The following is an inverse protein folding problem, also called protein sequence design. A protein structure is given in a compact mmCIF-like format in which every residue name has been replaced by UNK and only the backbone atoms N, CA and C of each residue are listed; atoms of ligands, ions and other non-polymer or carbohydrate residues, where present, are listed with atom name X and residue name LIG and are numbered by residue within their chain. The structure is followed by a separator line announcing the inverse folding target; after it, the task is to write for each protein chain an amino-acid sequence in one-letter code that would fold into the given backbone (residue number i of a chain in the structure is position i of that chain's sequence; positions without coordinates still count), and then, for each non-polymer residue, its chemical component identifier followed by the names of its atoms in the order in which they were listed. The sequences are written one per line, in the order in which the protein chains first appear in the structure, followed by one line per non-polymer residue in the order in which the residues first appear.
data_IF_232033970613
#
_entry.id   IF_232033970613
#
_cell.length_a   1.000
_cell.length_b   1.000
_cell.length_c   1.000
_cell.angle_alpha   90.00
_cell.angle_beta   90.00
_cell.angle_gamma   90.00
#
_symmetry.space_group_name_H-M   'P 1'
#
loop_
_entity.id
_entity.type
_entity.pdbx_description
1 polymer ?
#
# COMPACT_ATOMS: atom_id res chain seq x y z
N UNK A 1 7.01 15.38 15.97
CA UNK A 1 7.50 13.65 15.45
C UNK A 1 7.51 13.81 13.93
N UNK A 2 8.83 13.07 13.55
CA UNK A 2 8.94 13.53 11.98
C UNK A 2 8.07 12.76 11.36
N UNK A 3 7.58 13.21 10.19
CA UNK A 3 6.80 12.69 9.29
C UNK A 3 7.10 11.40 8.16
N UNK A 4 6.33 10.53 8.10
CA UNK A 4 6.76 9.47 6.78
C UNK A 4 5.94 9.15 5.80
N UNK A 5 6.66 8.71 5.12
CA UNK A 5 6.02 8.21 3.69
C UNK A 5 5.88 6.86 3.72
N UNK A 6 4.88 6.19 3.85
CA UNK A 6 4.11 4.90 3.73
C UNK A 6 3.39 3.74 2.86
N UNK A 7 4.30 3.34 2.07
CA UNK A 7 3.67 2.62 0.25
C UNK A 7 3.33 1.20 0.99
N UNK A 8 2.16 1.21 0.46
CA UNK A 8 1.31 -0.64 0.17
C UNK A 8 1.51 -1.20 -0.63
N UNK A 9 2.21 -1.94 -1.28
CA UNK A 9 2.60 -2.78 -2.05
C UNK A 9 2.01 -4.44 -2.01
N UNK A 10 2.09 -4.76 -3.05
CA UNK A 10 1.87 -6.59 -3.25
C UNK A 10 0.65 -6.79 -4.30
N UNK A 11 0.75 -8.23 -4.46
CA UNK A 11 -0.10 -8.68 -5.74
C UNK A 11 -1.42 -8.11 -5.57
N UNK A 12 -2.62 -8.48 -6.17
CA UNK A 12 -4.10 -8.19 -6.74
C UNK A 12 -4.82 -8.94 -5.76
N UNK A 13 -6.19 -8.25 -5.22
CA UNK A 13 -6.58 -9.02 -4.21
C UNK A 13 -5.69 -9.17 -2.94
N UNK A 14 -4.41 -8.88 -2.78
CA UNK A 14 -3.97 -8.90 -1.43
C UNK A 14 -4.48 -7.87 -0.34
N UNK A 15 -4.93 -7.12 -0.89
CA UNK A 15 -6.45 -6.47 0.70
C UNK A 15 -5.09 -5.08 0.81
N UNK A 16 -4.34 -4.40 -0.10
CA UNK A 16 -3.07 -3.53 -0.07
C UNK A 16 -4.30 -2.01 0.27
N UNK A 17 -5.10 -1.60 -0.51
CA UNK A 17 -6.52 -0.61 -0.29
C UNK A 17 -6.74 -0.65 1.15
N UNK A 18 -7.62 -1.67 1.40
CA UNK A 18 -7.90 -2.26 2.95
C UNK A 18 -6.95 -1.56 4.22
N UNK A 19 -5.63 -2.26 3.38
CA UNK A 19 -4.54 -2.27 4.81
C UNK A 19 -3.87 -0.99 4.75
N UNK A 20 -3.82 0.56 3.87
CA UNK A 20 -3.38 1.61 3.30
C UNK A 20 -4.27 2.66 3.94
N UNK A 21 -5.94 2.61 4.21
CA UNK A 21 -7.16 2.89 4.17
C UNK A 21 -7.59 2.76 5.44
N UNK A 22 -7.03 1.94 6.02
CA UNK A 22 -7.38 1.75 7.87
C UNK A 22 -5.93 2.51 8.46
N UNK A 23 -4.79 2.14 7.82
CA UNK A 23 -3.70 2.73 8.58
C UNK A 23 -3.39 4.33 8.41
N UNK A 24 -3.94 4.86 7.32
CA UNK A 24 -4.19 6.38 7.18
C UNK A 24 -5.59 6.47 8.41
N UNK A 25 -6.10 5.87 8.69
CA UNK A 25 -7.07 6.77 9.45
C UNK A 25 -6.67 6.30 10.92
N UNK A 26 -5.83 5.12 11.10
CA UNK A 26 -5.12 5.26 11.95
C UNK A 26 -4.15 6.17 12.47
N UNK A 27 -3.10 6.60 11.68
CA UNK A 27 -2.16 7.50 11.76
C UNK A 27 -3.09 8.95 12.04
N UNK A 28 -4.41 8.88 11.38
CA UNK A 28 -5.38 10.23 12.01
C UNK A 28 -5.72 10.32 13.46
N UNK A 29 -6.34 8.72 14.25
CA UNK A 29 -6.79 8.93 15.12
C UNK A 29 -5.36 9.16 16.22
N UNK A 30 -4.45 8.92 15.88
CA UNK A 30 -3.21 9.34 16.75
C UNK A 30 -3.12 10.79 16.68
N UNK A 31 -3.58 11.37 16.02
CA UNK A 31 -3.25 13.10 16.06
C UNK A 31 -2.51 13.53 14.86
N UNK A 32 -2.34 12.64 13.47
CA UNK A 32 -1.49 12.81 12.70
C UNK A 32 -2.20 13.83 11.69
N UNK A 33 -0.87 14.41 11.24
CA UNK A 33 -1.74 15.15 9.61
C UNK A 33 -1.35 13.75 8.75
N UNK A 34 -2.56 13.45 8.29
CA UNK A 34 -2.55 12.31 7.24
C UNK A 34 -2.97 12.67 5.88
N UNK A 35 -2.22 12.10 4.84
CA UNK A 35 -2.83 12.33 3.65
C UNK A 35 -2.89 10.97 2.93
N UNK A 36 -4.01 10.20 2.15
CA UNK A 36 -3.51 9.16 1.37
C UNK A 36 -3.63 9.38 -0.39
N UNK A 37 -3.05 8.88 -1.00
CA UNK A 37 -2.67 9.07 -2.19
C UNK A 37 -2.78 7.38 -2.93
N UNK A 38 -3.82 7.79 -3.51
CA UNK A 38 -3.94 6.53 -4.92
C UNK A 38 -3.44 6.15 -5.40
N UNK A 39 -2.38 5.11 -6.08
CA UNK A 39 -1.45 5.10 -6.98
C UNK A 39 -1.73 3.56 -7.83
N UNK A 40 -2.91 3.46 -7.96
CA UNK A 40 -3.76 2.60 -9.02
C UNK A 40 -4.10 2.97 -10.02
N UNK A 41 -3.35 3.04 -10.66
CA UNK A 41 -4.01 3.93 -12.26
C UNK A 41 -4.82 2.95 -13.50
N UNK A 42 -4.74 1.85 -12.92
CA UNK A 42 -5.42 0.09 -13.67
C UNK A 42 -7.35 0.26 -13.09
N UNK A 43 -7.03 0.75 -11.96
CA UNK A 43 -8.69 0.25 -11.40
C UNK A 43 -8.42 1.82 -10.55
N UNK A 44 -9.04 2.61 -11.26
CA UNK A 44 -8.45 3.64 -9.84
C UNK A 44 -10.26 4.31 -9.05
N UNK A 45 -11.35 3.19 -9.69
CA UNK A 45 -12.54 3.06 -8.60
C UNK A 45 -12.65 1.98 -7.81
N UNK A 46 -10.86 1.61 -7.41
CA UNK A 46 -11.02 1.26 -6.27
C UNK A 46 -11.47 1.56 -4.26
N UNK A 47 -11.48 0.96 -4.06
CA UNK A 47 -11.97 0.67 -2.39
C UNK A 47 -11.77 2.13 -1.82
N UNK A 48 -10.59 2.64 -2.21
CA UNK A 48 -9.62 4.01 -1.87
C UNK A 48 -10.86 5.54 -2.07
N UNK A 49 -11.02 5.60 -3.23
CA UNK A 49 -12.38 6.53 -3.64
C UNK A 49 -13.38 6.05 -3.14
N UNK A 50 -14.01 5.04 -2.85
CA UNK A 50 -15.01 4.12 -2.22
C UNK A 50 -15.03 5.14 -0.97
N UNK A 51 -13.92 5.21 0.06
CA UNK A 51 -13.75 5.27 1.49
C UNK A 51 -13.61 6.88 1.00
N UNK A 52 -13.52 7.55 0.13
CA UNK A 52 -13.38 9.38 0.15
C UNK A 52 -14.30 9.79 1.07
N UNK A 53 -15.14 10.13 1.15
CA UNK A 53 -16.02 10.80 1.98
C UNK A 53 -15.91 10.51 3.53
N UNK A 54 -15.71 9.64 3.73
CA UNK A 54 -15.09 8.97 5.07
C UNK A 54 -13.86 9.62 5.34
N UNK A 55 -13.28 9.48 4.63
CA UNK A 55 -11.44 10.02 5.20
C UNK A 55 -11.76 11.48 4.65
N UNK A 56 -12.58 12.19 3.79
CA UNK A 56 -12.54 13.79 3.83
C UNK A 56 -13.14 13.97 5.00
N UNK A 57 -14.06 13.13 5.92
CA UNK A 57 -14.91 13.82 6.96
C UNK A 57 -14.08 13.70 7.97
N UNK A 58 -13.14 12.48 8.01
CA UNK A 58 -12.07 12.40 9.18
C UNK A 58 -11.33 13.19 9.16
N UNK A 59 -10.65 14.27 8.10
CA UNK A 59 -10.10 15.43 7.71
C UNK A 59 -8.38 14.58 7.16
N UNK A 60 -8.77 13.76 7.09
CA UNK A 60 -7.40 13.20 5.71
C UNK A 60 -7.54 13.54 4.68
N UNK A 61 -6.51 14.11 4.23
CA UNK A 61 -6.71 15.05 2.85
C UNK A 61 -6.10 13.73 1.60
N UNK A 62 -6.98 13.62 0.50
CA UNK A 62 -6.98 12.83 -0.27
C UNK A 62 -6.40 13.36 -2.12
N UNK A 63 -5.70 12.14 -2.59
CA UNK A 63 -5.58 12.26 -3.83
C UNK A 63 -5.73 10.96 -4.85
N UNK A 64 -6.30 11.15 -5.80
CA UNK A 64 -6.54 10.10 -6.30
C UNK A 64 -6.65 10.36 -8.27
N UNK A 65 -5.96 8.95 -8.74
CA UNK A 65 -5.96 9.26 -10.26
C UNK A 65 -7.71 10.14 -10.85
N UNK A 66 -7.83 11.36 -11.47
CA UNK A 66 -8.93 11.80 -12.09
C UNK A 66 -8.82 10.70 -13.73
N UNK A 67 -9.04 9.70 -14.01
CA UNK A 67 -8.65 8.99 -15.25
C UNK A 67 -9.69 8.52 -15.67
N UNK A 68 -10.90 8.69 -14.56
CA UNK A 68 -12.03 7.63 -15.26
C UNK A 68 -12.99 8.81 -16.55
N UNK A 69 -12.98 10.21 -17.20
CA UNK A 69 -13.19 10.18 -18.50
C UNK A 69 -12.71 11.84 -18.65
N UNK A 70 -11.45 11.88 -18.22
CA UNK A 70 -11.26 13.48 -18.98
C UNK A 70 -9.65 13.50 -19.70
N UNK A 71 -9.71 14.46 -20.76
CA UNK A 71 -8.36 14.52 -21.64
C UNK A 71 -7.08 15.45 -20.83
N UNK A 72 -7.44 14.94 -19.76
CA UNK A 72 -6.36 15.45 -18.59
C UNK A 72 -4.99 15.26 -18.86
N UNK A 73 -3.64 16.02 -18.81
CA UNK A 73 -2.33 15.32 -18.63
C UNK A 73 -1.70 14.97 -18.10
N UNK A 74 -1.51 13.77 -18.10
CA UNK A 74 -1.10 12.19 -17.36
C UNK A 74 0.11 13.48 -17.01
N UNK A 75 0.72 14.40 -16.83
CA UNK A 75 2.09 15.38 -16.18
C UNK A 75 1.82 16.12 -15.66
N UNK A 76 0.66 17.03 -15.04
CA UNK A 76 -0.55 17.85 -13.95
C UNK A 76 -0.34 17.00 -12.80
N UNK A 77 -1.05 16.39 -12.98
CA UNK A 77 -1.39 14.96 -11.94
C UNK A 77 -0.10 14.47 -10.79
N UNK A 78 0.74 14.40 -11.56
CA UNK A 78 1.96 13.57 -11.38
C UNK A 78 2.46 14.97 -10.78
N UNK A 79 2.65 16.04 -10.75
CA UNK A 79 3.33 17.22 -9.84
C UNK A 79 2.63 17.74 -8.67
N UNK A 80 0.80 17.10 -8.64
CA UNK A 80 0.41 17.56 -7.28
C UNK A 80 0.89 16.31 -6.42
N UNK A 81 0.71 14.74 -6.76
CA UNK A 81 1.25 13.95 -5.98
C UNK A 81 2.64 13.93 -5.52
N UNK A 82 3.41 14.28 -6.11
CA UNK A 82 5.00 14.79 -5.72
C UNK A 82 4.71 15.74 -4.84
N UNK A 83 4.16 16.59 -5.13
CA UNK A 83 4.46 17.71 -4.10
C UNK A 83 3.78 17.34 -2.93
N UNK A 84 2.66 16.84 -2.49
CA UNK A 84 2.38 16.40 -1.46
C UNK A 84 3.22 14.95 -1.36
N UNK A 85 3.58 14.29 -1.73
CA UNK A 85 5.24 12.81 -0.99
C UNK A 85 5.59 13.82 -0.50
N UNK A 86 6.11 15.13 -0.71
CA UNK A 86 7.16 16.03 -0.54
C UNK A 86 7.28 16.80 0.15
N UNK A 87 5.52 16.86 1.20
CA UNK A 87 5.19 17.47 1.82
C UNK A 87 5.44 16.98 3.44
N UNK A 88 6.37 17.88 4.17
CA UNK A 88 6.97 17.55 5.22
C UNK A 88 5.81 17.68 6.26
N UNK A 89 4.70 18.11 6.72
CA UNK A 89 3.75 18.63 6.69
C UNK A 89 2.53 17.47 7.02
N UNK A 90 2.82 16.16 6.24
CA UNK A 90 1.77 15.14 6.74
C UNK A 90 2.72 13.80 6.59
N UNK A 91 2.05 13.05 7.00
CA UNK A 91 2.72 11.20 6.80
C UNK A 91 1.55 10.91 5.75
N UNK A 92 2.45 10.75 4.58
CA UNK A 92 1.52 10.35 3.67
C UNK A 92 1.43 8.57 3.21
N UNK A 93 0.14 8.33 3.21
CA UNK A 93 0.02 6.92 3.12
C UNK A 93 0.00 6.54 0.99
N UNK A 94 0.70 5.51 0.39
CA UNK A 94 0.35 5.29 -0.77
C UNK A 94 -0.28 4.04 -0.98
N UNK A 95 -1.41 4.23 -1.49
CA UNK A 95 -1.90 2.69 -2.20
C UNK A 95 -1.53 2.50 -3.55
N UNK A 96 -0.62 1.99 -3.65
CA UNK A 96 -0.15 0.69 -4.83
C UNK A 96 -0.94 0.33 -5.43
N UNK A 97 -1.20 0.16 -7.18
CA UNK A 97 -1.44 -0.82 -7.62
C UNK A 97 -0.73 -2.17 -8.04
N UNK A 98 -1.78 -3.48 -7.87
CA UNK A 98 -1.26 -4.31 -7.73
C UNK A 98 -0.83 -5.36 -8.56
N UNK A 99 -0.66 -4.35 -10.02
CA UNK A 99 0.53 -4.55 -10.75
C UNK A 99 1.83 -3.99 -10.99
N UNK A 100 2.56 -5.00 -12.41
CA UNK A 100 3.66 -3.76 -12.85
C UNK A 100 3.43 -2.79 -13.37
N UNK A 101 2.30 -2.33 -13.19
CA UNK A 101 1.81 -0.63 -13.54
C UNK A 101 1.58 0.03 -12.45
N UNK A 102 1.61 -0.38 -11.32
CA UNK A 102 1.23 -0.13 -10.22
C UNK A 102 2.66 0.24 -9.33
N UNK A 103 3.84 -0.78 -9.31
CA UNK A 103 4.71 -0.85 -8.61
C UNK A 103 5.51 0.36 -9.92
N UNK A 104 5.50 0.50 -11.22
CA UNK A 104 6.11 1.14 -12.00
C UNK A 104 5.46 2.40 -11.68
N UNK A 105 4.39 3.06 -11.08
CA UNK A 105 3.59 4.10 -11.08
C UNK A 105 4.64 4.45 -9.57
N UNK A 106 4.54 3.94 -9.13
CA UNK A 106 5.25 3.94 -7.54
C UNK A 106 6.55 4.54 -7.70
N UNK A 107 7.51 3.50 -8.73
CA UNK A 107 8.53 4.09 -9.35
C UNK A 107 9.31 5.33 -9.82
N UNK A 108 7.96 6.32 -10.28
CA UNK A 108 8.21 7.63 -10.80
C UNK A 108 8.33 8.51 -9.67
N UNK A 109 7.69 8.19 -9.16
CA UNK A 109 7.93 8.95 -7.35
C UNK A 109 9.22 8.72 -6.18
N UNK A 110 9.78 7.76 -6.73
CA UNK A 110 10.92 7.27 -5.94
C UNK A 110 11.61 8.41 -5.37
N UNK A 111 12.17 9.33 -6.22
CA UNK A 111 12.74 10.35 -5.76
C UNK A 111 12.15 11.23 -4.68
N UNK A 112 11.09 11.42 -4.84
CA UNK A 112 10.07 12.01 -4.11
C UNK A 112 9.79 11.94 -2.46
N UNK A 113 9.91 10.32 -2.99
CA UNK A 113 10.02 9.16 -1.75
C UNK A 113 11.22 9.45 -0.49
N UNK A 114 12.22 9.21 -1.52
CA UNK A 114 13.53 8.84 -1.13
C UNK A 114 14.26 10.48 -0.83
N UNK A 115 13.72 11.67 -0.98
CA UNK A 115 13.71 13.04 -0.39
C UNK A 115 13.50 12.96 0.77
N UNK A 116 12.59 12.30 1.64
CA UNK A 116 11.69 12.56 2.85
C UNK A 116 13.04 11.83 4.00
N UNK A 117 12.89 12.15 5.32
CA UNK A 117 13.76 11.49 6.10
C UNK A 117 13.40 10.27 6.57
N UNK A 118 12.07 9.90 6.58
CA UNK A 118 11.42 8.67 6.79
C UNK A 118 10.66 7.83 5.65
N UNK A 119 10.43 6.75 5.39
CA UNK A 119 9.86 6.04 4.38
C UNK A 119 9.79 4.73 4.59
N UNK A 120 8.93 4.29 4.35
CA UNK A 120 8.78 2.63 4.79
C UNK A 120 8.04 1.85 3.94
N UNK A 121 8.37 1.29 2.99
CA UNK A 121 7.66 0.71 1.63
C UNK A 121 7.04 -1.28 2.78
N UNK A 122 6.10 -1.43 2.32
CA UNK A 122 4.88 -2.64 3.02
C UNK A 122 5.03 -3.55 1.90
N UNK A 123 5.37 -5.30 2.27
CA UNK A 123 4.43 -5.79 1.23
C UNK A 123 3.36 -6.58 1.70
N UNK A 124 2.34 -6.18 1.34
CA UNK A 124 1.07 -7.10 1.68
C UNK A 124 0.92 -8.08 1.04
N UNK A 125 0.44 -9.16 1.75
CA UNK A 125 0.56 -10.54 1.87
C UNK A 125 -0.29 -11.50 2.17
N UNK A 126 -1.37 -11.65 0.72
CA UNK A 126 -2.88 -12.65 1.60
C UNK A 126 -2.49 -14.24 0.86
N UNK A 127 -1.91 -15.10 1.84
CA UNK A 127 -1.49 -16.22 1.10
C UNK A 127 -2.65 -17.19 0.69
N UNK A 128 -3.87 -17.00 0.64
CA UNK A 128 -5.16 -17.04 0.29
C UNK A 128 -5.31 -16.94 -1.06
N UNK A 129 -4.59 -16.15 -1.77
CA UNK A 129 -3.86 -15.30 -3.15
C UNK A 129 -3.40 -16.51 -4.22
N UNK A 130 -4.13 -16.92 -5.57
CA UNK A 130 -3.38 -17.93 -6.75
C UNK A 130 -1.36 -17.59 -6.51
N UNK A 131 -1.19 -16.09 -6.69
CA UNK A 131 0.17 -16.01 -6.72
C UNK A 131 0.74 -15.69 -5.87
N UNK A 132 0.43 -15.72 -4.26
CA UNK A 132 0.85 -15.82 -3.03
C UNK A 132 0.82 -16.65 -1.81
N UNK A 133 0.10 -18.11 -2.45
CA UNK A 133 -0.25 -19.54 -2.28
C UNK A 133 1.05 -20.30 -1.34
N UNK A 134 2.44 -19.49 -2.05
CA UNK A 134 3.38 -20.76 -1.82
C UNK A 134 4.68 -19.44 -1.63
N UNK A 135 5.83 -20.41 -1.13
CA UNK A 135 6.64 -19.18 -1.01
C UNK A 135 7.71 -19.07 -1.98
N UNK A 136 7.67 -20.15 -3.26
CA UNK A 136 8.28 -19.65 -4.29
C UNK A 136 7.42 -18.56 -5.50
N UNK A 137 6.01 -18.39 -5.32
CA UNK A 137 4.98 -17.62 -5.93
C UNK A 137 5.19 -16.39 -4.90
N UNK A 138 5.02 -15.96 -3.74
CA UNK A 138 5.65 -14.58 -3.32
C UNK A 138 6.30 -14.35 -2.71
N UNK A 139 7.36 -15.32 -3.01
CA UNK A 139 8.83 -14.44 -3.23
C UNK A 139 9.01 -14.09 -4.43
N UNK A 140 8.91 -14.53 -5.52
CA UNK A 140 8.84 -13.78 -6.60
C UNK A 140 7.65 -12.68 -6.61
N UNK A 141 6.82 -12.37 -6.38
CA UNK A 141 6.42 -11.03 -6.40
C UNK A 141 6.92 -10.04 -5.63
N UNK A 142 7.26 -10.43 -4.73
CA UNK A 142 7.91 -9.95 -3.61
C UNK A 142 9.22 -9.13 -4.93
N UNK A 143 9.92 -9.93 -5.19
CA UNK A 143 11.05 -9.42 -6.09
C UNK A 143 10.79 -8.59 -7.37
N UNK A 144 10.11 -8.38 -7.66
CA UNK A 144 9.32 -8.37 -8.90
C UNK A 144 8.92 -6.58 -8.91
N UNK A 145 7.91 -6.68 -7.32
CA UNK A 145 7.82 -5.35 -6.59
C UNK A 145 9.24 -4.44 -6.68
N UNK A 146 9.85 -4.76 -5.90
CA UNK A 146 11.17 -3.89 -5.64
C UNK A 146 11.88 -4.05 -7.17
N UNK A 147 12.48 -4.67 -7.78
CA UNK A 147 12.26 -4.40 -9.21
C UNK A 147 11.87 -3.69 -10.38
N UNK A 148 10.67 -3.30 -9.86
CA UNK A 148 9.72 -2.22 -10.61
C UNK A 148 9.40 -0.78 -9.83
N UNK A 149 9.68 -1.08 -8.60
CA UNK A 149 9.61 0.38 -7.72
C UNK A 149 10.87 0.96 -7.78
N UNK A 150 12.26 0.18 -8.10
CA UNK A 150 13.13 0.67 -7.85
C UNK A 150 13.69 0.92 -5.85
N UNK A 151 12.84 -0.07 -5.21
CA UNK A 151 12.84 0.42 -3.64
C UNK A 151 12.56 -0.79 -2.79
N UNK A 152 13.51 -1.15 -1.78
CA UNK A 152 13.14 -2.14 -1.33
C UNK A 152 11.63 -2.19 -0.53
N UNK A 153 11.55 -3.17 0.07
CA UNK A 153 10.22 -3.55 0.62
C UNK A 153 11.12 -3.60 2.39
N UNK A 154 10.72 -2.99 3.50
CA UNK A 154 11.16 -2.57 4.64
C UNK A 154 10.46 -3.91 5.37
N UNK A 155 9.18 -4.18 5.28
CA UNK A 155 8.70 -5.05 6.37
C UNK A 155 6.83 -5.68 5.21
N UNK A 156 6.71 -6.81 5.44
CA UNK A 156 5.73 -7.47 5.43
C UNK A 156 4.52 -7.12 5.87
N UNK A 157 3.16 -7.11 5.64
CA UNK A 157 1.57 -6.84 6.32
C UNK A 157 1.25 -8.35 5.87
N UNK A 158 0.77 -9.01 6.95
CA UNK A 158 0.20 -10.37 6.76
C UNK A 158 -1.24 -9.88 6.99
N UNK A 159 -2.31 -10.32 5.69
CA UNK A 159 -3.16 -10.10 5.43
C UNK A 159 -4.47 -11.43 4.71
N UNK A 160 -3.89 -12.51 5.54
CA UNK A 160 -4.50 -13.90 5.67
C UNK A 160 -6.06 -13.39 5.58
N UNK A 161 -7.06 -13.36 4.45
CA UNK A 161 -8.28 -12.75 4.60
C UNK A 161 -8.83 -14.07 3.59
N UNK A 162 -10.33 -14.19 3.77
CA UNK A 162 -11.11 -14.89 3.49
C UNK A 162 -12.91 -13.99 2.61
N UNK A 163 -12.75 -12.83 3.47
CA UNK A 163 -13.76 -12.06 3.17
C UNK A 163 -14.76 -12.42 4.69
N UNK A 164 -16.16 -13.09 4.37
CA UNK A 164 -16.70 -13.07 5.55
C UNK A 164 -16.08 -14.49 5.40
N UNK A 165 -15.73 -15.36 5.52
CA UNK A 165 -15.40 -16.89 6.02
C UNK A 165 -14.16 -16.70 6.17
N UNK A 166 -13.15 -15.35 6.94
CA UNK A 166 -12.15 -15.49 7.46
C UNK A 166 -12.46 -15.68 9.24
N UNK A 167 -11.82 -16.96 9.11
CA UNK A 167 -11.52 -17.33 10.67
C UNK A 167 -10.35 -17.47 11.48
N UNK A 168 -10.52 -16.89 12.77
CA UNK A 168 -8.67 -17.25 13.36
C UNK A 168 -8.21 -18.52 13.12
N UNK A 169 -8.33 -19.88 12.75
CA UNK A 169 -7.50 -20.77 12.07
C UNK A 169 -7.19 -20.20 10.79
N UNK A 170 -8.10 -19.53 9.47
CA UNK A 170 -7.75 -19.11 8.23
C UNK A 170 -6.60 -18.26 8.80
N UNK A 171 -6.61 -17.23 9.65
CA UNK A 171 -5.09 -16.45 10.04
C UNK A 171 -3.91 -17.03 10.13
N UNK A 172 -4.32 -17.99 11.64
CA UNK A 172 -3.17 -18.83 11.98
C UNK A 172 -2.45 -19.52 11.00
N UNK A 173 -3.48 -20.19 9.93
CA UNK A 173 -3.02 -20.90 9.05
C UNK A 173 -1.85 -20.22 7.95
N UNK A 174 -2.01 -18.93 7.50
CA UNK A 174 -1.36 -18.30 6.95
C UNK A 174 0.74 -18.07 7.56
N UNK A 175 0.15 -17.53 8.92
CA UNK A 175 1.36 -17.31 9.60
C UNK A 175 3.14 -18.34 9.00
N UNK A 176 2.71 -19.07 8.62
CA UNK A 176 4.19 -20.13 8.72
C UNK A 176 4.39 -19.41 7.24
N UNK A 177 3.56 -19.22 6.09
CA UNK A 177 4.54 -19.39 5.16
C UNK A 177 4.63 -17.74 4.92
N UNK A 178 3.99 -16.81 6.00
CA UNK A 178 4.55 -15.66 5.99
C UNK A 178 5.72 -15.13 6.76
N UNK A 179 6.04 -16.00 7.81
CA UNK A 179 7.35 -15.77 8.75
C UNK A 179 8.50 -16.68 7.53
N UNK A 180 8.23 -17.51 6.49
CA UNK A 180 8.98 -18.45 6.06
C UNK A 180 9.64 -17.27 4.58
N UNK A 181 8.52 -15.96 4.12
CA UNK A 181 8.86 -15.10 3.12
C UNK A 181 9.70 -14.01 4.05
N UNK A 182 9.39 -13.74 5.17
CA UNK A 182 10.22 -12.74 6.51
C UNK A 182 11.84 -13.30 6.25
N UNK A 183 11.84 -14.72 6.71
CA UNK A 183 12.99 -15.21 7.11
C UNK A 183 13.85 -15.10 5.37
N UNK A 184 13.30 -15.38 4.55
CA UNK A 184 14.06 -15.80 3.24
C UNK A 184 14.06 -14.20 2.26
N UNK A 185 13.42 -12.94 2.87
CA UNK A 185 13.77 -11.64 2.71
C UNK A 185 14.44 -10.28 3.41
N UNK A 186 14.66 -11.78 4.51
CA UNK A 186 15.46 -10.58 5.97
C UNK A 186 14.68 -9.44 5.97
N UNK A 187 13.14 -9.26 6.18
CA UNK A 187 12.48 -8.09 6.94
C UNK A 187 11.45 -8.89 8.05
N UNK A 188 11.08 -7.44 9.00
CA UNK A 188 10.51 -8.27 9.96
C UNK A 188 8.60 -8.11 9.54
N UNK A 189 7.63 -8.80 10.13
CA UNK A 189 5.90 -8.75 9.61
C UNK A 189 5.92 -7.49 10.84
N UNK A 190 5.66 -6.12 9.98
CA UNK A 190 5.09 -4.84 10.54
C UNK A 190 3.95 -5.27 11.61
N UNK A 191 2.65 -5.79 10.89
CA UNK A 191 1.54 -6.52 11.38
C UNK A 191 0.99 -7.75 11.12
N UNK A 192 -0.46 -8.04 11.18
CA UNK A 192 -1.27 -8.87 11.07
C UNK A 192 -2.51 -7.72 10.31
N UNK A 193 -3.18 -7.56 9.56
CA UNK A 193 -4.44 -7.06 9.38
C UNK A 193 -5.58 -8.56 9.88
N UNK A 194 -6.69 -7.75 10.58
CA UNK A 194 -7.60 -8.81 11.02
C UNK A 194 -8.86 -7.70 10.86
N UNK A 195 -10.07 -8.44 10.50
CA UNK A 195 -11.49 -8.07 10.30
C UNK A 195 -11.66 -7.80 12.12
N UNK A 196 -12.39 -6.92 12.20
CA UNK A 196 -13.15 -7.07 13.95
C UNK A 196 -14.39 -8.29 13.84
#
# INVERSE_FOLDING_TARGET
MDTCVYSFTGHYGSGKTEAAVNFAVKLKRQGRNTALIDLDIVNPFFRSADARELLETLGIRTEFPLYANTNVDVPALTGVMGALIRDEAYDVVLDVGGDDLGAKALGRYREDILSRKKHLQFFVMNPNRPFTKDLPSASRIYDEIEAASGMRCDALVGNTNLLEDTTPETVLAGLPLLNQLAGQKHVSIAYHAITE
#
